data_IF_657194452161
#
_entry.id   IF_657194452161
#
_cell.length_a   1.000
_cell.length_b   1.000
_cell.length_c   1.000
_cell.angle_alpha   90.00
_cell.angle_beta   90.00
_cell.angle_gamma   90.00
#
_symmetry.space_group_name_H-M   'P 1'
#
loop_
_entity.id
_entity.type
_entity.pdbx_description
1 polymer ?
#
# COMPACT_ATOMS: atom_id res chain seq x y z
N UNK A 1 -10.06 29.00 -16.33
CA UNK A 1 -10.32 28.10 -15.08
C UNK A 1 -9.82 26.46 -15.09
N UNK A 2 -8.68 26.90 -14.39
CA UNK A 2 -7.94 25.64 -13.68
C UNK A 2 -7.50 26.01 -12.11
N UNK A 3 -8.12 26.29 -11.26
CA UNK A 3 -7.47 26.37 -9.83
C UNK A 3 -7.93 24.67 -8.75
N UNK A 4 -9.02 24.32 -9.55
CA UNK A 4 -9.01 22.89 -9.12
C UNK A 4 -8.31 21.66 -8.96
N UNK A 5 -7.05 21.73 -10.10
CA UNK A 5 -6.46 20.48 -10.27
C UNK A 5 -5.14 19.99 -9.33
N UNK A 6 -4.97 20.93 -7.77
CA UNK A 6 -3.88 20.27 -7.07
C UNK A 6 -4.37 19.83 -5.41
N UNK A 7 -5.95 20.23 -5.34
CA UNK A 7 -6.26 19.98 -4.13
C UNK A 7 -6.83 18.53 -4.08
N UNK A 8 -7.39 18.31 -5.44
CA UNK A 8 -8.34 17.12 -5.95
C UNK A 8 -6.76 15.85 -6.03
N UNK A 9 -5.88 16.18 -6.84
CA UNK A 9 -4.48 15.51 -6.63
C UNK A 9 -4.26 14.78 -5.39
N UNK A 10 -3.76 15.82 -4.25
CA UNK A 10 -3.55 15.35 -3.18
C UNK A 10 -4.49 14.77 -2.52
N UNK A 11 -6.03 14.39 -2.90
CA UNK A 11 -7.04 13.87 -2.49
C UNK A 11 -6.49 12.46 -2.82
N UNK A 12 -6.60 12.60 -3.97
CA UNK A 12 -6.67 10.99 -4.51
C UNK A 12 -5.13 10.03 -4.14
N UNK A 13 -3.79 11.02 -4.02
CA UNK A 13 -2.79 10.39 -3.26
C UNK A 13 -3.11 9.88 -2.33
N UNK A 14 -3.58 10.73 -1.15
CA UNK A 14 -4.35 10.51 0.42
C UNK A 14 -5.07 8.70 0.36
N UNK A 15 -5.86 8.67 -0.63
CA UNK A 15 -7.09 7.98 -0.97
C UNK A 15 -6.48 6.40 -1.33
N UNK A 16 -5.10 6.88 -2.11
CA UNK A 16 -3.72 5.55 -2.59
C UNK A 16 -3.27 5.27 -1.54
N UNK A 17 -2.96 5.91 -0.79
CA UNK A 17 -1.98 5.89 0.27
C UNK A 17 -2.73 4.73 1.03
N UNK A 18 -4.03 5.62 1.76
CA UNK A 18 -4.78 5.04 2.69
C UNK A 18 -5.49 3.54 2.04
N UNK A 19 -5.95 3.06 0.86
CA UNK A 19 -6.50 2.27 0.03
C UNK A 19 -5.00 0.59 0.47
N UNK A 20 -3.73 1.13 -0.03
CA UNK A 20 -2.23 0.39 0.00
C UNK A 20 -2.29 0.05 1.25
N UNK A 21 -2.48 0.92 2.55
CA UNK A 21 -1.86 0.52 3.67
C UNK A 21 -3.59 0.06 4.94
N UNK A 22 -4.30 0.18 4.27
CA UNK A 22 -5.96 -0.76 4.36
C UNK A 22 -5.94 -2.08 4.20
N UNK A 23 -5.58 -2.47 3.24
CA UNK A 23 -5.65 -3.46 2.67
C UNK A 23 -4.13 -4.32 3.02
N UNK A 24 -2.63 -3.84 3.68
CA UNK A 24 -1.84 -4.68 4.24
C UNK A 24 -2.12 -5.04 5.38
N UNK A 25 -2.37 -3.98 6.43
CA UNK A 25 -3.01 -3.64 7.89
C UNK A 25 -4.09 -4.69 7.89
N UNK A 26 -5.57 -4.75 6.88
CA UNK A 26 -6.16 -5.51 7.38
C UNK A 26 -6.32 -7.02 6.99
N UNK A 27 -5.07 -7.61 6.74
CA UNK A 27 -4.57 -8.92 6.52
C UNK A 27 -4.63 -9.45 8.23
N UNK A 28 -4.06 -8.67 8.57
CA UNK A 28 -4.01 -8.81 10.38
C UNK A 28 -5.13 -9.20 11.15
N UNK A 29 -6.02 -8.91 10.89
CA UNK A 29 -7.65 -8.80 11.08
C UNK A 29 -8.06 -9.94 10.66
N UNK A 30 -7.93 -10.57 9.97
CA UNK A 30 -8.32 -11.78 9.18
C UNK A 30 -7.64 -13.01 9.31
N UNK A 31 -6.26 -13.08 9.73
CA UNK A 31 -5.16 -13.84 10.01
C UNK A 31 -5.75 -15.40 10.69
N UNK A 32 -6.79 -14.92 11.92
CA UNK A 32 -7.73 -16.15 12.48
C UNK A 32 -8.52 -17.06 11.17
N UNK A 33 -9.23 -16.10 10.47
CA UNK A 33 -9.57 -16.89 9.03
C UNK A 33 -8.53 -17.73 8.27
N UNK A 34 -7.76 -16.76 7.71
CA UNK A 34 -7.14 -17.83 7.12
C UNK A 34 -6.39 -18.57 7.60
N UNK A 35 -6.14 -18.63 8.80
CA UNK A 35 -5.33 -19.72 9.68
C UNK A 35 -6.58 -21.17 9.25
N UNK A 36 -7.67 -20.99 9.78
CA UNK A 36 -8.71 -22.23 9.77
C UNK A 36 -9.09 -22.06 7.96
N UNK A 37 -8.98 -21.67 7.21
CA UNK A 37 -9.12 -22.05 5.62
C UNK A 37 -8.67 -22.57 5.44
N UNK A 38 -6.96 -22.45 5.82
CA UNK A 38 -6.16 -22.91 4.74
C UNK A 38 -5.43 -24.46 5.69
N UNK A 39 -6.10 -24.66 7.37
CA UNK A 39 -5.92 -25.77 7.77
C UNK A 39 -4.53 -25.41 8.77
N UNK A 40 -3.77 -24.52 8.64
CA UNK A 40 -2.63 -24.21 9.12
C UNK A 40 -2.36 -23.50 10.43
N UNK A 41 -1.32 -23.16 11.15
CA UNK A 41 -1.01 -22.92 12.49
C UNK A 41 -1.39 -20.92 12.30
N UNK A 42 -1.48 -20.42 13.32
CA UNK A 42 -1.72 -18.42 13.36
C UNK A 42 -0.11 -18.40 12.89
N UNK A 43 1.00 -18.81 13.88
CA UNK A 43 2.12 -18.56 13.79
C UNK A 43 2.57 -18.92 12.18
N UNK A 44 2.09 -19.05 11.48
CA UNK A 44 2.17 -19.61 9.90
C UNK A 44 1.59 -19.04 9.04
N UNK A 45 0.19 -18.59 9.52
CA UNK A 45 -0.49 -17.46 8.94
C UNK A 45 0.37 -16.32 8.81
N UNK A 46 0.65 -15.53 10.08
CA UNK A 46 1.76 -14.67 10.79
C UNK A 46 2.81 -14.38 9.44
N UNK A 47 3.41 -15.33 8.39
CA UNK A 47 4.30 -15.35 8.01
C UNK A 47 3.56 -14.13 6.98
N UNK A 48 2.30 -14.18 5.76
CA UNK A 48 1.59 -13.34 5.59
C UNK A 48 2.29 -11.49 5.58
N UNK A 49 2.11 -11.45 6.95
CA UNK A 49 2.46 -10.20 7.76
C UNK A 49 4.24 -9.95 7.82
N UNK A 50 5.02 -10.81 8.37
CA UNK A 50 6.52 -10.39 8.85
C UNK A 50 7.03 -10.98 7.41
N UNK A 51 6.51 -11.46 6.51
CA UNK A 51 7.23 -11.41 4.96
C UNK A 51 7.11 -10.61 4.38
N UNK A 52 5.49 -10.19 4.16
CA UNK A 52 5.39 -8.51 3.62
C UNK A 52 6.46 -7.65 4.11
N UNK A 53 6.55 -7.69 5.63
CA UNK A 53 7.24 -6.63 5.94
C UNK A 53 9.23 -6.46 5.85
N UNK A 54 9.49 -7.75 5.62
CA UNK A 54 10.48 -8.15 5.46
C UNK A 54 10.59 -7.85 3.52
N UNK A 55 10.32 -7.88 3.16
CA UNK A 55 10.17 -7.74 1.84
C UNK A 55 10.11 -6.11 1.40
N UNK A 56 9.19 -5.57 1.96
CA UNK A 56 9.26 -3.40 2.10
C UNK A 56 10.60 -3.28 2.94
N UNK A 57 10.94 -3.88 4.07
CA UNK A 57 12.20 -3.27 4.76
C UNK A 57 13.27 -3.42 3.31
N UNK A 58 13.57 -4.43 2.34
CA UNK A 58 14.61 -4.51 1.65
C UNK A 58 14.48 -3.52 0.23
N UNK A 59 13.06 -3.67 -0.20
CA UNK A 59 11.91 -2.77 -1.20
C UNK A 59 12.51 -1.42 -0.95
N UNK A 60 12.27 -0.80 0.26
CA UNK A 60 12.30 0.53 0.87
C UNK A 60 13.38 1.61 0.35
N UNK A 61 14.68 1.03 0.71
CA UNK A 61 15.09 2.04 0.16
C UNK A 61 16.11 1.63 -1.73
N UNK A 62 15.52 0.86 -2.04
CA UNK A 62 15.91 0.47 -3.02
C UNK A 62 14.98 0.59 -4.42
N UNK A 63 13.56 0.20 -4.10
CA UNK A 63 12.74 0.34 -5.25
C UNK A 63 12.53 1.96 -5.32
N UNK A 64 12.16 3.13 -5.05
CA UNK A 64 11.77 4.31 -4.74
C UNK A 64 13.20 5.03 -5.59
N UNK A 65 14.35 4.50 -5.16
CA UNK A 65 15.92 5.24 -6.08
C UNK A 65 15.50 4.36 -7.36
N UNK A 66 15.48 2.64 -7.69
CA UNK A 66 15.36 2.73 -9.13
C UNK A 66 14.13 3.13 -9.76
N UNK A 67 12.71 3.24 -9.21
CA UNK A 67 12.21 4.43 -10.09
C UNK A 67 12.00 5.74 -9.99
N UNK A 68 13.00 6.57 -9.73
CA UNK A 68 13.35 7.92 -9.94
C UNK A 68 12.91 9.08 -10.62
N UNK A 69 14.00 8.28 -11.78
CA UNK A 69 13.84 9.01 -12.88
C UNK A 69 12.61 8.18 -13.67
N UNK A 70 11.67 7.21 -13.62
CA UNK A 70 10.49 7.12 -13.98
C UNK A 70 9.59 8.12 -14.35
N UNK A 71 8.34 8.34 -15.12
CA UNK A 71 7.63 9.08 -14.59
C UNK A 71 6.05 8.57 -13.78
N UNK A 72 6.49 9.48 -12.71
CA UNK A 72 5.36 9.65 -11.91
C UNK A 72 4.24 8.76 -11.71
N UNK A 73 3.71 9.26 -12.54
CA UNK A 73 1.88 8.63 -13.07
C UNK A 73 1.98 7.12 -13.00
N UNK A 74 3.23 6.91 -14.23
CA UNK A 74 3.16 5.61 -14.47
C UNK A 74 3.77 4.25 -13.51
N UNK A 75 4.49 4.51 -12.40
CA UNK A 75 4.80 4.15 -11.32
C UNK A 75 4.18 3.81 -10.64
N UNK A 76 3.05 4.65 -10.00
CA UNK A 76 1.89 4.97 -9.30
C UNK A 76 0.61 4.38 -9.50
N UNK A 77 0.23 4.12 -11.02
CA UNK A 77 -0.72 3.18 -11.65
C UNK A 77 -0.33 1.56 -11.69
N UNK A 78 1.64 1.90 -11.90
CA UNK A 78 2.14 -0.03 -11.87
C UNK A 78 1.87 -0.43 -10.40
N UNK A 79 2.27 1.03 -9.37
CA UNK A 79 2.19 0.01 -7.72
C UNK A 79 0.23 0.03 -7.73
N UNK A 80 -0.29 0.61 -7.98
CA UNK A 80 -1.97 0.37 -7.40
C UNK A 80 -2.49 -0.97 -8.59
N UNK A 81 -1.66 -0.99 -9.76
CA UNK A 81 -2.52 -2.35 -10.54
C UNK A 81 -1.85 -3.54 -9.50
N UNK A 82 -0.41 -3.47 -9.56
CA UNK A 82 0.16 -4.77 -8.57
C UNK A 82 -0.73 -4.73 -7.44
N UNK A 83 -1.23 -3.66 -6.52
CA UNK A 83 -1.67 -4.43 -5.31
C UNK A 83 -3.38 -5.01 -5.68
N UNK A 84 -3.83 -3.97 -6.70
CA UNK A 84 -5.27 -4.87 -7.17
C UNK A 84 -5.35 -6.34 -7.98
N UNK A 85 -3.83 -6.38 -8.93
CA UNK A 85 -3.75 -7.57 -9.14
C UNK A 85 -3.28 -9.17 -8.05
N UNK A 86 -2.73 -8.33 -7.10
CA UNK A 86 -2.14 -9.18 -6.15
C UNK A 86 -3.64 -9.72 -5.63
N UNK A 87 -4.22 -8.65 -4.76
CA UNK A 87 -5.29 -8.91 -4.32
C UNK A 87 -6.36 -10.05 -5.12
N UNK A 88 -6.63 -9.88 -6.78
CA UNK A 88 -7.68 -10.85 -6.93
C UNK A 88 -6.73 -12.37 -7.78
N UNK A 89 -5.31 -12.10 -7.30
CA UNK A 89 -4.56 -13.63 -7.51
C UNK A 89 -5.02 -14.18 -5.87
N UNK A 90 -4.77 -13.32 -5.01
CA UNK A 90 -4.83 -13.99 -3.78
C UNK A 90 -6.64 -14.58 -3.37
N UNK A 91 -7.61 -14.10 -4.37
CA UNK A 91 -8.82 -14.47 -3.92
C UNK A 91 -8.90 -16.15 -4.61
N UNK A 92 -8.44 -16.15 -5.48
CA UNK A 92 -8.16 -17.66 -5.95
C UNK A 92 -7.07 -18.35 -5.93
N UNK A 93 -6.32 -17.89 -4.35
CA UNK A 93 -5.01 -18.91 -3.93
C UNK A 93 -5.71 -20.30 -3.58
N UNK A 94 -4.81 -21.62 -4.50
CA UNK A 94 -5.39 -22.54 -4.07
C UNK A 94 -4.96 -23.12 -2.61
N UNK A 95 -3.40 -22.55 -2.32
CA UNK A 95 -3.18 -22.78 -0.68
C UNK A 95 -2.45 -21.77 -0.17
N UNK A 96 -1.66 -21.65 0.93
CA UNK A 96 -1.46 -20.85 1.29
C UNK A 96 0.10 -19.52 0.91
N UNK A 97 0.51 -21.17 0.08
CA UNK A 97 2.75 -20.49 -0.19
C UNK A 97 1.93 -19.91 -1.62
N UNK A 98 0.93 -20.15 -2.28
CA UNK A 98 0.37 -19.11 -3.43
C UNK A 98 0.06 -17.88 -2.82
N UNK A 99 -0.77 -17.77 -1.63
CA UNK A 99 -1.08 -16.98 -0.93
C UNK A 99 0.00 -16.08 -0.83
N UNK A 100 0.75 -16.19 -0.04
CA UNK A 100 1.99 -15.36 0.46
C UNK A 100 2.89 -14.87 -0.42
N UNK A 101 3.18 -15.73 -1.58
CA UNK A 101 4.05 -15.38 -2.78
C UNK A 101 3.34 -14.57 -3.61
N UNK A 102 1.91 -14.29 -3.61
CA UNK A 102 1.15 -13.49 -4.28
C UNK A 102 1.53 -12.29 -3.54
N UNK A 103 1.43 -11.73 -2.33
CA UNK A 103 2.03 -10.25 -1.63
C UNK A 103 3.44 -10.47 -1.56
N UNK A 104 4.23 -10.64 -2.38
CA UNK A 104 5.52 -10.18 -2.33
C UNK A 104 5.70 -9.34 -3.93
N UNK A 105 4.79 -9.18 -4.68
CA UNK A 105 4.47 -8.35 -5.66
C UNK A 105 3.95 -7.08 -5.01
N UNK A 106 2.95 -6.47 -4.28
CA UNK A 106 2.58 -5.66 -3.99
C UNK A 106 3.41 -4.78 -2.60
N UNK A 107 4.26 -6.15 -1.80
CA UNK A 107 5.13 -5.58 -1.07
C UNK A 107 6.43 -4.69 -1.73
N UNK A 108 6.69 -5.12 -2.62
CA UNK A 108 7.99 -4.10 -3.63
C UNK A 108 7.62 -2.84 -3.93
N UNK A 109 6.48 -2.89 -4.53
CA UNK A 109 5.97 -1.70 -4.85
C UNK A 109 5.32 -0.53 -3.69
N UNK A 110 5.02 -1.08 -2.53
CA UNK A 110 4.46 -0.18 -1.36
C UNK A 110 5.15 0.84 -1.11
N UNK A 111 6.41 0.28 -0.59
CA UNK A 111 7.81 1.86 -0.37
C UNK A 111 7.57 2.80 -1.74
N UNK A 112 7.60 2.43 -2.89
CA UNK A 112 7.50 3.15 -4.00
C UNK A 112 6.10 4.28 -4.13
N UNK A 113 5.30 3.86 -4.31
CA UNK A 113 4.12 4.90 -3.68
C UNK A 113 3.86 5.14 -2.55
N UNK A 114 4.18 5.02 -1.27
CA UNK A 114 4.06 5.82 -0.27
C UNK A 114 5.32 7.22 -0.54
N UNK A 115 6.35 6.71 -0.75
CA UNK A 115 7.23 7.87 -1.15
C UNK A 115 6.98 8.70 -2.10
N UNK A 116 6.96 8.11 -3.61
CA UNK A 116 6.17 9.03 -4.54
C UNK A 116 4.91 9.77 -3.86
N UNK A 117 4.03 9.55 -3.72
CA UNK A 117 2.95 10.43 -2.72
C UNK A 117 2.95 11.26 -1.96
N UNK A 118 4.23 10.89 -1.56
CA UNK A 118 4.49 12.24 -0.30
C UNK A 118 4.87 13.21 -1.22
N UNK A 119 6.27 12.78 -2.07
CA UNK A 119 6.72 14.18 -2.98
C UNK A 119 6.21 14.61 -4.41
N UNK A 120 5.12 14.06 -4.48
CA UNK A 120 4.16 14.66 -5.73
C UNK A 120 3.43 15.56 -4.89
N UNK A 121 2.79 15.08 -3.55
CA UNK A 121 1.62 16.22 -2.59
C UNK A 121 2.89 17.27 -2.36
N UNK A 122 3.65 17.27 -2.06
CA UNK A 122 4.71 18.31 -1.49
C UNK A 122 4.90 19.11 -3.14
N UNK A 123 5.25 18.88 -4.48
CA UNK A 123 5.36 19.38 -5.11
C UNK A 123 4.21 19.77 -6.15
N UNK A 124 3.35 19.43 -5.96
CA UNK A 124 1.58 20.12 -6.60
C UNK A 124 1.18 20.86 -6.11
N UNK A 125 1.55 21.39 -4.64
CA UNK A 125 1.11 22.42 -4.57
C UNK A 125 2.51 24.22 -4.34
N UNK A 126 2.09 25.26 -3.53
CA UNK A 126 3.21 26.21 -3.70
C UNK A 126 4.04 25.76 -2.36
N UNK A 127 4.88 26.39 -2.17
CA UNK A 127 6.45 26.01 -1.67
C UNK A 127 5.56 26.01 0.41
N UNK A 128 4.98 27.11 0.42
CA UNK A 128 4.17 27.62 1.80
C UNK A 128 2.98 26.96 2.09
N UNK A 129 2.52 25.48 1.50
CA UNK A 129 1.25 24.65 1.32
C UNK A 129 2.42 23.22 1.32
N UNK A 130 3.40 22.99 1.16
CA UNK A 130 4.14 21.83 0.82
C UNK A 130 3.78 21.13 1.95
N UNK A 131 4.17 21.11 3.09
CA UNK A 131 3.86 20.64 4.45
C UNK A 131 2.52 20.04 4.63
N UNK A 132 1.97 20.88 4.45
CA UNK A 132 0.01 20.72 4.54
C UNK A 132 -0.70 19.78 3.97
N UNK A 133 0.07 19.78 2.29
CA UNK A 133 0.08 18.19 1.29
C UNK A 133 0.84 17.44 1.55
N UNK A 134 1.72 17.37 2.45
CA UNK A 134 2.64 16.09 2.85
C UNK A 134 1.71 15.63 4.30
N UNK A 135 1.09 16.29 4.93
CA UNK A 135 0.67 15.82 6.29
C UNK A 135 -0.80 15.32 6.05
N UNK A 136 -2.02 15.89 4.48
CA UNK A 136 -2.44 15.31 4.01
C UNK A 136 -2.81 14.21 3.84
N UNK A 137 -1.63 13.46 3.09
CA UNK A 137 -1.13 12.27 2.39
C UNK A 137 -0.91 11.64 3.67
N UNK A 138 -0.35 11.82 4.88
CA UNK A 138 0.08 11.13 5.81
C UNK A 138 -1.07 11.14 6.85
N UNK A 139 -2.30 11.62 6.34
CA UNK A 139 -3.61 11.11 7.16
C UNK A 139 -4.09 9.99 6.69
N UNK A 140 -3.77 10.00 5.54
CA UNK A 140 -3.93 8.72 4.55
C UNK A 140 -3.21 7.10 5.08
N UNK A 141 -1.76 7.63 5.31
CA UNK A 141 -1.42 6.58 6.14
C UNK A 141 -1.73 6.11 7.39
N UNK A 142 -2.52 7.16 8.62
CA UNK A 142 -2.62 6.38 9.86
C UNK A 142 -3.46 6.08 9.65
N UNK A 143 -4.97 6.70 9.05
CA UNK A 143 -6.25 5.98 9.06
C UNK A 143 -5.96 5.10 8.26
N UNK A 144 -5.13 4.13 7.43
CA UNK A 144 -4.88 3.34 6.86
C UNK A 144 -4.89 2.19 7.63
N UNK A 145 -4.00 2.63 8.75
CA UNK A 145 -3.19 1.60 9.71
C UNK A 145 -3.99 0.93 10.52
N UNK A 146 -5.27 2.31 11.15
CA UNK A 146 -5.37 2.20 12.33
C UNK A 146 -6.63 1.44 11.98
N UNK A 147 -7.44 1.99 10.43
CA UNK A 147 -8.89 1.28 10.03
C UNK A 147 -8.84 -0.20 9.48
N UNK A 148 -7.17 -0.28 9.22
CA UNK A 148 -7.38 -1.84 8.56
C UNK A 148 -7.99 -2.54 8.89
N UNK A 149 -7.73 -3.32 10.44
CA UNK A 149 -7.43 -4.15 11.33
C UNK A 149 -9.43 -4.49 11.45
N UNK A 150 -10.03 -3.35 12.28
CA UNK A 150 -10.93 -3.36 12.05
C UNK A 150 -12.06 -3.55 10.90
N UNK A 151 -11.91 -2.36 9.32
CA UNK A 151 -12.61 -3.10 8.52
C UNK A 151 -13.00 -4.34 7.44
N UNK A 152 -11.68 -4.83 8.24
CA UNK A 152 -11.45 -6.63 7.56
C UNK A 152 -11.92 -7.24 8.61
N UNK A 153 -12.53 -7.66 9.62
CA UNK A 153 -12.39 -8.48 10.71
C UNK A 153 -14.08 -8.28 10.68
N UNK A 154 -14.74 -7.74 10.35
CA UNK A 154 -16.70 -7.79 10.35
C UNK A 154 -17.16 -8.43 9.01
#
# INVERSE_FOLDING_TARGET
MQKTSNRSLVLLLTIGVFGILNTEMGITGILPHISEHYGISLTTASLLVSGFALVVAIAGPTMPLLFSKVNRRSVMLLATGAFALSTIVSIFAPNFTVLLIARVLPAIFHPVYVSMAMTVAATSVPENESQKAVAQVFMGVSAGTLLGVPVSNF
#
